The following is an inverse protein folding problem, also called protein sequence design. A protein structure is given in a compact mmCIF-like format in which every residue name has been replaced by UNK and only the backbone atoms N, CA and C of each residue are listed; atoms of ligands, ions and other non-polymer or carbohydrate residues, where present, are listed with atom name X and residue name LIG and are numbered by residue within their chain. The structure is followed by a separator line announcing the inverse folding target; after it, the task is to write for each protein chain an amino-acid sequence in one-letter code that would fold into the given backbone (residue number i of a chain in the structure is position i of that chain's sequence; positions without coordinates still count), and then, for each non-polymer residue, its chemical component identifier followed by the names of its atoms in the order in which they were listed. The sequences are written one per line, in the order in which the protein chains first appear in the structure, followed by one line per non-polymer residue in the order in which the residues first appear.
data_IF_859958726936
#
_entry.id   IF_859958726936
#
_cell.length_a   1.000
_cell.length_b   1.000
_cell.length_c   1.000
_cell.angle_alpha   90.00
_cell.angle_beta   90.00
_cell.angle_gamma   90.00
#
_symmetry.space_group_name_H-M   'P 1'
#
loop_
_entity.id
_entity.type
_entity.pdbx_description
1 polymer ?
#
# COMPACT_ATOMS: atom_id res chain seq x y z
N UNK A 1 -11.57 -6.83 7.40
CA UNK A 1 -11.87 -5.65 6.92
C UNK A 1 -12.20 -6.11 5.67
N UNK A 2 -14.12 -5.82 5.18
CA UNK A 2 -14.25 -6.53 3.92
C UNK A 2 -14.47 -4.96 2.95
N UNK A 3 -13.41 -5.47 1.70
CA UNK A 3 -13.62 -4.39 0.86
C UNK A 3 -14.75 -4.29 -0.09
N UNK A 4 -15.25 -3.30 -1.06
CA UNK A 4 -16.75 -3.27 -1.69
C UNK A 4 -16.42 -4.54 -2.23
N UNK A 5 -15.52 -5.43 -2.50
CA UNK A 5 -15.25 -6.51 -3.37
C UNK A 5 -15.80 -8.17 -2.85
N UNK A 6 -15.96 -8.05 -0.95
CA UNK A 6 -16.72 -8.96 -0.70
C UNK A 6 -18.22 -8.90 -0.43
N UNK A 7 -18.99 -9.60 -1.21
CA UNK A 7 -20.36 -9.95 -1.45
C UNK A 7 -20.60 -10.60 -0.20
N UNK A 8 -21.06 -10.20 0.78
CA UNK A 8 -21.80 -11.13 2.32
C UNK A 8 -22.46 -12.32 2.02
N UNK A 9 -21.81 -13.52 1.65
CA UNK A 9 -22.52 -14.66 2.07
C UNK A 9 -23.01 -15.14 3.22
N UNK A 10 -24.17 -15.14 3.14
CA UNK A 10 -24.62 -16.07 4.74
C UNK A 10 -25.15 -17.20 4.71
N UNK A 11 -24.67 -18.10 5.19
CA UNK A 11 -25.25 -19.67 5.59
C UNK A 11 -25.92 -19.66 6.44
N UNK A 12 -26.83 -18.70 7.26
CA UNK A 12 -27.91 -18.77 8.46
C UNK A 12 -29.04 -19.01 8.30
N UNK A 13 -29.55 -20.13 8.32
CA UNK A 13 -31.09 -19.89 8.27
C UNK A 13 -32.54 -19.14 8.33
N UNK A 14 -33.10 -18.79 7.76
CA UNK A 14 -34.21 -17.75 7.91
C UNK A 14 -33.69 -16.46 7.22
N UNK A 15 -32.03 -16.44 6.72
CA UNK A 15 -31.89 -14.81 6.09
C UNK A 15 -31.96 -14.82 4.63
N UNK A 16 -32.57 -14.32 4.04
CA UNK A 16 -33.32 -14.23 2.50
C UNK A 16 -32.16 -13.62 1.93
N UNK A 17 -31.26 -12.66 2.35
CA UNK A 17 -30.38 -12.23 1.51
C UNK A 17 -30.10 -11.00 2.52
N UNK A 18 -28.53 -10.44 2.07
CA UNK A 18 -27.72 -9.13 2.06
C UNK A 18 -27.35 -8.21 1.27
N UNK A 19 -27.48 -7.19 2.04
CA UNK A 19 -27.22 -6.01 1.34
C UNK A 19 -26.42 -4.89 1.95
N UNK A 20 -25.60 -4.17 1.44
CA UNK A 20 -24.92 -3.05 1.71
C UNK A 20 -25.48 -1.91 1.55
N UNK A 21 -25.47 -0.75 1.89
CA UNK A 21 -25.80 0.63 1.71
C UNK A 21 -24.73 1.62 2.14
N UNK A 22 -24.84 2.83 2.14
CA UNK A 22 -24.19 3.68 2.31
C UNK A 22 -24.72 4.30 4.13
N UNK A 23 -23.50 4.69 4.52
CA UNK A 23 -23.67 5.17 5.87
C UNK A 23 -24.60 5.88 6.56
N UNK A 24 -25.20 6.55 5.54
CA UNK A 24 -26.51 7.90 5.83
C UNK A 24 -27.56 7.10 6.13
N UNK A 25 -27.70 6.20 4.86
CA UNK A 25 -28.60 5.30 5.01
C UNK A 25 -28.79 3.71 5.63
N UNK A 26 -27.68 3.64 6.44
CA UNK A 26 -27.63 2.56 7.58
C UNK A 26 -28.31 3.26 8.44
N UNK A 27 -27.77 4.34 9.21
CA UNK A 27 -28.19 5.46 10.07
C UNK A 27 -29.78 5.69 9.99
N UNK A 28 -30.21 6.27 8.40
CA UNK A 28 -31.74 6.29 8.76
C UNK A 28 -32.83 4.84 9.07
N UNK A 29 -31.81 3.88 8.23
CA UNK A 29 -32.85 2.65 8.45
C UNK A 29 -32.68 2.51 9.76
N UNK A 30 -31.93 2.82 10.68
CA UNK A 30 -31.75 2.15 12.38
C UNK A 30 -32.37 2.99 13.17
N UNK A 31 -32.60 4.50 13.07
CA UNK A 31 -33.35 5.31 13.05
C UNK A 31 -34.62 5.00 13.47
N UNK A 32 -35.59 4.92 12.04
CA UNK A 32 -36.52 4.25 12.07
C UNK A 32 -36.86 2.98 12.55
N UNK A 33 -36.06 2.04 12.86
CA UNK A 33 -36.00 0.39 13.14
C UNK A 33 -36.30 0.64 14.61
N UNK A 34 -35.51 1.88 15.42
CA UNK A 34 -35.45 2.20 16.95
C UNK A 34 -36.95 2.64 17.38
N UNK A 35 -37.58 3.28 16.52
CA UNK A 35 -38.95 4.11 16.37
C UNK A 35 -40.05 2.87 16.11
N UNK A 36 -39.96 1.38 15.93
CA UNK A 36 -40.60 0.20 15.86
C UNK A 36 -41.49 0.24 14.38
N UNK A 37 -40.28 1.72 13.24
CA UNK A 37 -41.26 1.39 11.94
C UNK A 37 -40.68 0.22 11.32
N UNK A 38 -41.44 0.14 10.09
CA UNK A 38 -41.13 -1.21 9.52
C UNK A 38 -40.39 -0.37 7.90
N UNK A 39 -39.01 -1.30 8.19
CA UNK A 39 -38.46 -0.69 6.84
C UNK A 39 -38.60 -0.96 5.63
N UNK A 40 -39.04 -0.98 4.26
CA UNK A 40 -39.11 -1.68 3.02
C UNK A 40 -38.18 -1.28 2.13
N UNK A 41 -37.50 -2.17 1.67
CA UNK A 41 -36.59 -1.91 0.54
C UNK A 41 -36.72 -2.83 -0.56
N UNK A 42 -36.85 -2.07 -1.43
CA UNK A 42 -37.02 -2.61 -3.05
C UNK A 42 -36.11 -2.49 -3.81
N UNK A 43 -35.70 -3.48 -4.62
CA UNK A 43 -34.37 -3.37 -5.57
C UNK A 43 -34.65 -3.64 -7.08
N UNK A 44 -34.73 -2.43 -7.82
CA UNK A 44 -35.13 -2.34 -9.34
C UNK A 44 -34.44 -2.84 -10.28
N UNK A 45 -35.08 -3.42 -11.32
CA UNK A 45 -34.34 -4.05 -12.03
C UNK A 45 -32.62 -3.16 -12.68
N UNK A 46 -31.84 -4.35 -13.02
CA UNK A 46 -30.68 -3.54 -13.67
C UNK A 46 -30.98 -2.04 -14.65
N UNK A 47 -32.15 -2.34 -15.18
CA UNK A 47 -32.65 -1.39 -16.50
C UNK A 47 -33.08 -0.24 -16.33
N UNK A 48 -33.38 0.15 -15.36
CA UNK A 48 -34.06 0.93 -14.72
C UNK A 48 -33.41 1.77 -13.54
N UNK A 49 -32.24 1.69 -13.04
CA UNK A 49 -31.05 2.15 -12.27
C UNK A 49 -30.17 3.21 -13.06
N UNK A 50 -29.83 4.63 -12.30
CA UNK A 50 -28.93 5.43 -12.14
C UNK A 50 -27.96 5.15 -11.70
N UNK A 51 -26.97 5.13 -12.36
CA UNK A 51 -25.31 5.30 -11.27
C UNK A 51 -24.92 6.21 -11.03
N UNK A 52 -24.89 6.58 -9.56
CA UNK A 52 -24.25 8.01 -9.01
C UNK A 52 -22.66 7.50 -8.66
N UNK A 53 -22.35 8.60 -8.36
CA UNK A 53 -20.58 8.65 -7.77
C UNK A 53 -20.95 9.25 -6.31
N UNK A 54 -20.93 8.40 -5.55
CA UNK A 54 -20.49 8.96 -3.88
C UNK A 54 -19.28 9.08 -3.52
N UNK A 55 -18.75 10.41 -2.85
CA UNK A 55 -17.50 10.19 -2.13
C UNK A 55 -17.88 9.75 -0.35
N UNK A 56 -16.98 9.59 -0.43
CA UNK A 56 -16.47 8.91 1.25
C UNK A 56 -15.13 8.97 1.58
N UNK A 57 -15.57 9.82 3.08
CA UNK A 57 -13.79 9.50 3.55
C UNK A 57 -13.47 8.49 4.19
N UNK A 58 -12.57 7.48 4.12
CA UNK A 58 -11.96 6.63 4.30
C UNK A 58 -11.55 6.96 5.57
N UNK A 59 -12.09 7.15 6.95
CA UNK A 59 -11.64 7.18 7.90
C UNK A 59 -10.63 6.13 8.83
N UNK A 60 -11.19 4.80 8.32
CA UNK A 60 -10.62 3.51 9.11
C UNK A 60 -9.27 3.71 7.88
N UNK A 61 -8.73 3.03 6.95
CA UNK A 61 -7.88 2.45 6.30
C UNK A 61 -7.40 3.48 5.35
N UNK A 62 -7.48 5.05 5.26
CA UNK A 62 -7.19 5.65 4.20
C UNK A 62 -5.79 6.42 4.43
N UNK A 63 -4.78 6.23 3.54
CA UNK A 63 -3.37 6.52 3.48
C UNK A 63 -2.54 5.61 4.58
N UNK A 64 -3.00 4.74 4.35
CA UNK A 64 -2.23 3.67 5.24
C UNK A 64 -2.21 1.72 3.83
N UNK A 65 -1.36 1.10 4.15
CA UNK A 65 -1.05 -0.07 3.56
C UNK A 65 -2.28 -0.85 3.55
N UNK A 66 -2.67 -1.31 2.37
CA UNK A 66 -3.32 -2.43 1.84
C UNK A 66 -3.17 -3.67 2.40
N UNK A 67 -4.33 -4.14 3.30
CA UNK A 67 -3.91 -5.73 3.64
C UNK A 67 -4.15 -7.05 2.79
N UNK A 68 -5.06 -7.02 2.34
CA UNK A 68 -5.64 -8.35 1.51
C UNK A 68 -4.69 -8.51 0.13
N UNK A 69 -4.84 -7.67 -0.81
CA UNK A 69 -4.45 -6.89 -1.86
C UNK A 69 -3.34 -6.78 -2.73
N UNK A 70 -2.18 -6.79 -1.57
CA UNK A 70 -0.87 -6.44 -1.62
C UNK A 70 -0.15 -7.34 -1.67
N UNK A 71 0.85 -7.71 -2.68
CA UNK A 71 2.09 -8.79 -2.60
C UNK A 71 2.85 -8.20 -1.58
N UNK A 72 3.21 -9.21 -0.90
CA UNK A 72 4.49 -9.00 0.12
C UNK A 72 5.98 -9.30 0.03
N UNK A 73 6.98 -8.71 -0.15
CA UNK A 73 8.59 -9.84 -0.13
C UNK A 73 8.85 -10.60 1.13
N UNK A 74 9.91 -10.86 1.23
CA UNK A 74 11.01 -10.85 0.03
C UNK A 74 10.49 -11.21 -1.27
N UNK A 75 11.19 -11.39 -2.36
CA UNK A 75 11.14 -11.91 -3.46
C UNK A 75 11.86 -13.11 -3.23
N UNK A 76 12.00 -14.64 -3.69
CA UNK A 76 11.96 -15.58 -4.12
C UNK A 76 13.86 -15.44 -4.04
N UNK A 77 14.21 -14.94 -4.37
CA UNK A 77 15.82 -14.55 -4.24
C UNK A 77 16.35 -13.78 -3.08
N UNK A 78 15.05 -13.46 -1.78
CA UNK A 78 15.40 -12.79 -0.98
C UNK A 78 15.65 -11.06 -0.97
N UNK A 79 15.33 -10.23 -2.04
CA UNK A 79 15.62 -9.27 -2.31
C UNK A 79 14.46 -8.82 -1.89
N UNK A 80 15.05 -7.41 -1.77
CA UNK A 80 13.53 -6.38 -0.86
C UNK A 80 12.36 -5.96 -2.06
N UNK A 81 11.18 -6.81 -1.86
CA UNK A 81 10.22 -6.66 -2.73
C UNK A 81 8.99 -6.06 -1.77
N UNK A 82 8.08 -5.01 -2.26
CA UNK A 82 7.76 -4.06 -3.05
C UNK A 82 8.70 -3.06 -3.17
N UNK A 83 9.43 -2.55 -4.45
CA UNK A 83 10.53 -1.04 -3.89
C UNK A 83 9.89 -0.05 -3.37
N UNK A 84 8.72 0.73 -3.94
CA UNK A 84 7.80 1.66 -3.40
C UNK A 84 6.18 0.94 -3.42
N UNK A 85 5.18 1.83 -2.68
CA UNK A 85 3.55 1.80 -2.91
C UNK A 85 2.93 2.74 -3.43
N UNK A 86 2.05 2.78 -4.02
CA UNK A 86 0.90 4.06 -4.85
C UNK A 86 -0.32 3.70 -4.37
N UNK A 87 -1.40 4.84 -4.35
CA UNK A 87 -2.75 4.85 -4.29
C UNK A 87 -3.37 3.20 -5.05
N UNK A 88 -4.31 2.51 -4.37
CA UNK A 88 -4.38 1.34 -5.14
C UNK A 88 -5.98 0.97 -4.97
N UNK A 89 -6.42 1.40 -3.81
CA UNK A 89 -7.91 1.01 -3.13
C UNK A 89 -8.66 2.02 -3.44
N UNK A 90 -10.01 1.24 -3.85
CA UNK A 90 -11.02 2.46 -4.23
C UNK A 90 -10.70 3.87 -5.65
N UNK A 91 -9.96 3.02 -6.58
CA UNK A 91 -9.78 3.94 -7.70
C UNK A 91 -10.39 4.16 -8.67
N UNK A 92 -11.15 5.36 -8.99
CA UNK A 92 -12.16 6.13 -9.80
C UNK A 92 -11.12 5.74 -11.20
N UNK A 93 -11.84 5.32 -12.09
CA UNK A 93 -11.19 5.09 -13.67
C UNK A 93 -11.90 5.04 -14.59
N UNK A 94 -11.58 5.06 -16.23
CA UNK A 94 -12.33 4.66 -17.27
C UNK A 94 -12.42 2.99 -16.94
N UNK A 95 -13.81 2.32 -18.04
CA UNK A 95 -14.11 1.51 -17.49
C UNK A 95 -14.58 1.00 -19.09
N UNK A 96 -14.40 -0.36 -19.51
CA UNK A 96 -14.87 -0.22 -21.07
C UNK A 96 -15.97 -0.86 -21.01
N UNK A 97 -17.10 -0.40 -22.08
CA UNK A 97 -18.79 -0.94 -22.01
C UNK A 97 -19.03 -0.02 -23.62
N UNK A 98 -19.78 -0.20 -24.26
CA UNK A 98 -20.10 -0.44 -25.66
C UNK A 98 -20.40 1.53 -25.75
N UNK A 99 -20.97 1.97 -24.42
CA UNK A 99 -20.95 3.15 -24.56
C UNK A 99 -20.12 4.31 -23.35
N UNK A 100 -18.88 3.65 -23.24
CA UNK A 100 -17.82 3.91 -22.17
C UNK A 100 -18.44 4.21 -20.71
N UNK A 101 -17.64 4.04 -19.86
CA UNK A 101 -18.36 3.72 -18.57
C UNK A 101 -16.90 4.07 -17.48
N UNK A 102 -17.38 4.40 -16.39
CA UNK A 102 -16.49 4.43 -14.96
C UNK A 102 -16.67 3.04 -14.12
N UNK A 103 -15.60 2.77 -13.25
CA UNK A 103 -15.81 1.71 -12.59
C UNK A 103 -14.33 2.51 -11.27
N UNK A 104 -14.95 2.20 -9.99
CA UNK A 104 -14.27 2.03 -8.79
C UNK A 104 -13.25 0.56 -8.71
N UNK A 105 -12.15 0.57 -8.87
CA UNK A 105 -11.42 -0.88 -8.27
C UNK A 105 -10.30 -0.71 -7.81
N UNK A 106 -9.75 -1.65 -6.90
CA UNK A 106 -9.13 -1.69 -6.28
C UNK A 106 -7.74 -2.96 -6.55
N UNK A 107 -6.94 -2.54 -5.94
CA UNK A 107 -5.58 -3.54 -6.30
C UNK A 107 -4.34 -3.14 -6.97
N UNK A 108 -3.21 -3.13 -6.54
CA UNK A 108 -2.54 -3.21 -7.11
C UNK A 108 -1.77 -3.25 -8.70
N UNK A 109 -2.94 -3.50 -9.44
CA UNK A 109 -3.49 -3.42 -10.94
C UNK A 109 -3.50 -1.86 -10.89
N UNK A 110 -4.07 -0.96 -10.30
CA UNK A 110 -4.38 0.33 -10.01
C UNK A 110 -3.38 0.86 -9.41
N UNK A 111 -2.13 0.58 -8.89
CA UNK A 111 -1.35 1.31 -8.14
C UNK A 111 -0.36 1.56 -9.13
N UNK A 112 -0.12 0.43 -10.22
CA UNK A 112 0.64 0.11 -11.37
C UNK A 112 0.48 1.47 -12.18
N UNK A 113 -0.62 1.44 -12.62
CA UNK A 113 -0.69 2.43 -13.89
C UNK A 113 -0.06 3.91 -13.19
N UNK A 114 -0.81 4.49 -12.57
CA UNK A 114 -0.43 5.41 -11.58
C UNK A 114 1.63 5.66 -11.16
N UNK A 115 1.80 4.79 -10.88
CA UNK A 115 3.54 4.40 -10.67
C UNK A 115 3.82 4.70 -11.87
N UNK A 116 3.87 4.28 -13.13
CA UNK A 116 3.97 4.21 -14.28
C UNK A 116 3.92 5.99 -15.02
N UNK A 117 3.09 6.02 -14.66
CA UNK A 117 2.64 7.70 -14.87
C UNK A 117 3.91 8.76 -14.09
N UNK A 118 3.91 8.59 -12.95
CA UNK A 118 5.01 9.22 -12.04
C UNK A 118 6.35 9.24 -12.87
N UNK A 119 6.45 8.00 -13.16
CA UNK A 119 7.76 7.50 -13.76
C UNK A 119 8.24 8.75 -14.99
N UNK A 120 7.08 8.12 -15.96
CA UNK A 120 6.53 9.60 -16.99
C UNK A 120 6.90 10.81 -16.57
N UNK A 121 6.73 11.17 -15.83
CA UNK A 121 7.04 12.64 -15.12
C UNK A 121 8.30 12.98 -14.47
N UNK A 122 8.53 11.89 -13.98
CA UNK A 122 10.05 12.50 -13.46
C UNK A 122 10.83 12.19 -14.28
N UNK A 123 10.74 11.50 -15.55
CA UNK A 123 11.62 11.36 -17.08
C UNK A 123 11.33 12.28 -17.82
N UNK A 124 10.33 13.25 -17.94
CA UNK A 124 10.01 14.59 -18.45
C UNK A 124 10.93 15.51 -17.79
N UNK A 125 10.44 15.45 -16.74
CA UNK A 125 11.38 16.66 -15.81
C UNK A 125 13.14 16.08 -15.41
N UNK A 126 13.72 15.10 -15.53
CA UNK A 126 15.29 14.86 -15.06
C UNK A 126 15.94 14.65 -16.61
N UNK A 127 14.67 14.70 -17.56
CA UNK A 127 15.63 13.58 -18.41
C UNK A 127 15.40 12.05 -18.75
N UNK A 128 16.33 11.69 -19.84
CA UNK A 128 16.32 10.18 -19.86
C UNK A 128 17.28 9.52 -19.80
N UNK A 129 17.01 9.75 -18.10
CA UNK A 129 17.93 8.50 -17.57
C UNK A 129 18.26 7.19 -17.72
N UNK A 130 19.44 6.65 -17.01
CA UNK A 130 18.81 5.37 -16.64
C UNK A 130 17.47 4.69 -15.91
N UNK A 131 17.19 3.34 -16.31
CA UNK A 131 15.84 3.33 -15.38
C UNK A 131 16.21 2.98 -13.74
N UNK A 132 17.01 2.21 -14.01
CA UNK A 132 17.90 2.00 -12.44
C UNK A 132 17.98 3.80 -11.73
N UNK A 133 18.74 4.67 -12.15
CA UNK A 133 18.87 5.79 -11.46
C UNK A 133 17.25 6.22 -11.11
N UNK A 134 16.36 6.00 -12.30
CA UNK A 134 15.13 6.21 -11.68
C UNK A 134 14.28 5.57 -10.90
N UNK A 135 14.37 4.65 -10.62
CA UNK A 135 14.04 3.82 -9.90
C UNK A 135 14.68 4.29 -8.20
N UNK A 136 16.14 4.25 -8.27
CA UNK A 136 16.70 5.02 -7.48
C UNK A 136 16.31 6.21 -6.83
N UNK A 137 15.93 7.34 -7.54
CA UNK A 137 15.38 8.78 -7.13
C UNK A 137 14.15 8.07 -6.61
N UNK A 138 12.96 7.30 -6.97
CA UNK A 138 11.57 7.34 -6.82
C UNK A 138 11.94 6.54 -5.41
N UNK A 139 12.51 5.58 -5.14
CA UNK A 139 12.48 5.05 -4.11
C UNK A 139 13.02 5.70 -2.89
N UNK A 140 13.87 6.57 -3.03
CA UNK A 140 15.23 7.13 -2.06
C UNK A 140 14.20 8.70 -1.45
N UNK A 141 13.08 8.88 -2.27
CA UNK A 141 12.64 10.02 -2.10
C UNK A 141 11.16 9.64 -1.32
N UNK A 142 10.45 8.64 -1.68
CA UNK A 142 9.38 8.01 -1.00
C UNK A 142 9.37 7.86 0.56
N UNK A 143 7.64 8.24 0.59
CA UNK A 143 7.88 8.79 2.58
C UNK A 143 6.89 7.05 3.10
N UNK A 144 7.88 7.02 3.80
CA UNK A 144 7.55 5.53 5.17
C UNK A 144 6.11 6.07 5.10
N UNK A 145 5.35 4.74 5.66
CA UNK A 145 4.25 4.87 6.03
C UNK A 145 4.09 4.14 7.72
N UNK A 146 3.56 4.94 8.01
CA UNK A 146 2.75 4.27 9.98
C UNK A 146 2.33 3.36 9.54
N UNK A 147 2.84 1.99 10.34
CA UNK A 147 2.13 0.95 10.45
C UNK A 147 0.42 0.64 10.90
N UNK A 148 -0.39 -0.26 10.10
CA UNK A 148 -1.76 -0.55 10.67
C UNK A 148 -2.10 -2.03 10.70
N UNK A 149 -2.22 -2.20 11.57
CA UNK A 149 -2.30 -4.30 12.22
C UNK A 149 -3.60 -4.18 11.89
N UNK A 150 -4.81 -3.74 10.80
CA UNK A 150 -5.60 -3.95 9.91
C UNK A 150 -7.17 -3.65 11.18
N UNK A 151 -6.79 -3.17 12.52
CA UNK A 151 -7.34 -2.53 13.41
C UNK A 151 -7.08 -0.96 13.59
N UNK A 152 -5.79 -0.87 13.94
CA UNK A 152 -5.64 0.83 14.01
C UNK A 152 -4.16 0.72 13.67
N UNK A 153 -4.07 2.31 14.02
CA UNK A 153 -2.78 2.85 13.10
C UNK A 153 -1.66 3.10 14.86
N UNK A 154 -0.38 2.77 14.35
CA UNK A 154 0.56 2.32 15.03
C UNK A 154 1.78 3.88 14.38
N UNK A 155 1.27 4.68 15.34
CA UNK A 155 2.30 6.19 14.86
C UNK A 155 4.02 5.98 14.55
N UNK A 156 4.16 5.47 15.72
CA UNK A 156 5.52 5.81 16.66
C UNK A 156 6.60 4.30 15.60
N UNK A 157 5.85 3.29 15.25
CA UNK A 157 6.58 2.71 14.35
C UNK A 157 5.82 2.21 12.55
N UNK A 158 6.97 1.94 11.69
CA UNK A 158 6.64 2.06 10.61
C UNK A 158 6.18 0.76 9.84
N UNK A 159 5.34 1.14 8.95
CA UNK A 159 4.84 -0.66 8.12
C UNK A 159 6.23 -1.25 8.20
N UNK A 160 5.88 -2.74 7.69
CA UNK A 160 7.10 -3.35 7.19
C UNK A 160 7.63 -3.20 6.29
N UNK A 161 9.40 -3.00 5.85
CA UNK A 161 9.73 -3.38 4.46
C UNK A 161 8.89 -4.20 3.78
N UNK A 162 9.05 -5.36 4.18
CA UNK A 162 8.13 -6.13 2.83
C UNK A 162 7.01 -5.88 2.19
N UNK A 163 6.16 -5.25 3.26
CA UNK A 163 5.20 -4.91 2.88
C UNK A 163 4.97 -3.32 1.70
N UNK A 164 5.96 -2.26 2.52
CA UNK A 164 5.88 -0.79 1.86
C UNK A 164 6.71 -0.74 1.64
N UNK A 165 8.27 -1.39 1.12
CA UNK A 165 9.22 -1.23 0.57
C UNK A 165 10.27 0.14 0.91
N UNK A 166 10.16 1.09 0.00
CA UNK A 166 10.53 2.93 0.41
C UNK A 166 9.36 3.37 0.76
N UNK A 167 8.09 2.66 1.02
CA UNK A 167 7.10 3.62 1.31
C UNK A 167 5.86 4.22 0.12
N UNK A 168 5.35 5.20 0.57
CA UNK A 168 4.61 5.68 -0.86
C UNK A 168 5.31 6.25 -1.64
N UNK A 169 5.15 6.46 -2.94
CA UNK A 169 5.57 7.44 -4.01
C UNK A 169 5.07 8.94 -3.68
N UNK A 170 6.57 10.04 -3.87
CA UNK A 170 6.74 11.15 -3.62
C UNK A 170 6.88 11.54 -4.99
N UNK A 171 6.23 12.11 -6.44
CA UNK A 171 6.97 12.42 -7.66
C UNK A 171 7.14 13.20 -7.48
N UNK A 172 6.77 14.58 -6.66
CA UNK A 172 7.21 16.10 -6.49
C UNK A 172 8.63 16.18 -6.05
N UNK A 173 8.84 15.27 -5.00
CA UNK A 173 9.98 15.40 -4.23
C UNK A 173 10.99 14.19 -5.23
N UNK A 174 11.08 13.64 -5.88
CA UNK A 174 11.92 12.63 -6.99
C UNK A 174 12.24 13.44 -7.99
N UNK A 175 11.29 14.56 -8.54
CA UNK A 175 11.38 15.26 -9.84
C UNK A 175 12.54 16.30 -8.84
N UNK A 176 11.92 17.18 -7.74
CA UNK A 176 13.31 18.24 -7.54
C UNK A 176 14.21 17.84 -6.58
N UNK A 177 14.50 16.66 -6.13
CA UNK A 177 15.63 15.78 -5.13
C UNK A 177 16.88 16.55 -5.86
N UNK A 178 17.61 16.96 -5.18
CA UNK A 178 19.73 17.31 -5.21
C UNK A 178 20.00 16.26 -4.54
N UNK A 179 19.45 15.20 -3.71
CA UNK A 179 20.69 14.15 -3.39
C UNK A 179 19.84 13.17 -4.36
N UNK A 180 21.18 12.08 -4.80
CA UNK A 180 21.10 10.85 -4.86
C UNK A 180 21.48 9.58 -4.27
N UNK A 181 21.30 9.15 -3.64
CA UNK A 181 22.01 7.63 -3.30
C UNK A 181 22.13 6.69 -4.68
N UNK A 182 23.49 6.28 -4.29
CA UNK A 182 23.89 4.88 -5.53
C UNK A 182 23.04 3.60 -5.42
N UNK A 183 22.23 3.56 -4.34
CA UNK A 183 21.73 2.03 -3.93
C UNK A 183 20.13 2.67 -3.57
N UNK A 184 18.85 1.58 -3.67
CA UNK A 184 17.34 1.76 -3.33
C UNK A 184 17.06 0.94 -2.46
N UNK A 185 17.78 0.29 -2.20
CA UNK A 185 18.10 -0.59 -1.06
C UNK A 185 19.16 -1.17 -0.47
N UNK A 186 18.97 -1.56 1.13
CA UNK A 186 20.58 -2.34 1.84
C UNK A 186 19.19 -3.75 1.56
N UNK A 187 19.58 -4.86 1.21
CA UNK A 187 19.30 -6.14 1.35
C UNK A 187 20.38 -6.68 2.02
N UNK A 188 20.03 -7.13 3.56
CA UNK A 188 21.39 -7.58 4.46
C UNK A 188 21.70 -9.36 3.60
N UNK A 189 20.57 -10.08 3.44
CA UNK A 189 20.27 -11.41 3.38
C UNK A 189 21.10 -11.96 4.33
N UNK A 190 20.24 -12.60 5.31
CA UNK A 190 20.67 -13.41 6.86
C UNK A 190 21.14 -14.94 6.05
N UNK A 191 22.31 -15.27 5.67
CA UNK A 191 23.13 -16.09 5.07
C UNK A 191 24.19 -16.65 5.71
N UNK A 192 24.58 -17.71 5.91
CA UNK A 192 26.13 -18.04 5.98
C UNK A 192 27.34 -17.43 5.90
N UNK A 193 26.68 -16.89 4.67
CA UNK A 193 28.50 -15.22 4.15
C UNK A 193 27.88 -14.44 4.91
N UNK A 194 26.89 -14.10 6.03
CA UNK A 194 26.01 -12.61 5.79
C UNK A 194 28.16 -11.69 5.68
N UNK A 195 27.11 -10.53 5.32
CA UNK A 195 28.30 -9.20 5.00
C UNK A 195 27.91 -8.05 5.69
N UNK A 196 27.98 -7.64 6.95
CA UNK A 196 27.10 -7.28 7.76
C UNK A 196 27.56 -5.53 7.70
N UNK A 197 28.76 -5.29 6.65
CA UNK A 197 29.04 -3.83 5.84
C UNK A 197 28.61 -3.33 4.75
N UNK A 198 28.09 -2.44 4.71
CA UNK A 198 27.35 -1.98 3.32
C UNK A 198 27.51 -0.64 2.95
N UNK A 199 28.16 -0.34 1.67
CA UNK A 199 28.52 1.25 1.39
C UNK A 199 27.96 1.59 0.32
N UNK A 200 26.97 3.07 0.32
CA UNK A 200 26.79 3.84 -0.30
C UNK A 200 27.35 5.26 -0.72
N UNK A 201 27.01 5.88 -1.88
CA UNK A 201 27.04 7.42 -1.94
C UNK A 201 26.12 8.11 -1.90
N UNK A 202 25.98 9.75 -1.40
CA UNK A 202 24.98 10.47 -2.04
C UNK A 202 25.86 11.41 -2.34
N UNK A 203 25.25 11.26 -4.01
CA UNK A 203 25.61 12.46 -5.17
C UNK A 203 24.62 13.86 -4.96
N UNK A 204 25.08 15.19 -4.53
CA UNK A 204 24.69 16.31 -4.81
C UNK A 204 24.76 16.79 -6.25
N UNK A 205 23.43 16.60 -6.90
CA UNK A 205 23.53 17.68 -8.18
C UNK A 205 22.81 19.02 -7.98
N UNK A 206 22.81 19.86 -6.55
CA UNK A 206 22.54 21.16 -6.58
C UNK A 206 23.56 21.83 -6.63
N UNK A 207 23.78 23.04 -6.59
CA UNK A 207 24.57 24.00 -7.50
C UNK A 207 25.11 24.61 -6.01
N UNK A 208 25.01 24.68 -4.86
CA UNK A 208 25.31 24.96 -3.68
C UNK A 208 25.80 23.60 -2.70
N UNK A 209 26.99 23.36 -1.45
CA UNK A 209 27.10 22.44 -0.86
C UNK A 209 25.91 22.00 0.17
N UNK A 210 26.03 20.67 0.30
CA UNK A 210 24.89 20.47 0.92
C UNK A 210 25.30 19.37 2.29
N UNK A 211 24.95 19.47 3.46
CA UNK A 211 25.09 18.66 4.64
C UNK A 211 24.22 17.55 5.00
N UNK A 212 24.56 16.36 5.06
CA UNK A 212 23.87 15.23 5.34
C UNK A 212 23.71 14.35 6.68
N UNK A 213 22.66 14.71 7.63
CA UNK A 213 22.36 13.83 8.20
C UNK A 213 21.66 12.62 8.02
N UNK A 214 22.55 11.25 8.83
CA UNK A 214 22.02 9.92 8.57
C UNK A 214 21.63 9.47 9.68
N UNK A 215 19.99 8.74 9.81
CA UNK A 215 19.77 7.91 11.24
C UNK A 215 19.03 7.07 10.62
N UNK A 216 17.78 6.21 11.55
CA UNK A 216 17.44 5.07 11.16
C UNK A 216 16.26 4.99 11.60
N UNK A 217 15.12 4.30 11.24
CA UNK A 217 13.93 4.47 11.82
C UNK A 217 13.75 3.06 11.46
N UNK A 218 12.84 2.45 12.94
CA UNK A 218 12.32 1.30 13.31
C UNK A 218 11.44 0.34 12.39
N UNK A 219 11.37 -0.19 11.80
CA UNK A 219 9.88 -0.60 11.35
C UNK A 219 9.43 -2.19 12.01
N UNK A 220 7.99 -2.82 11.87
CA UNK A 220 7.39 -4.06 11.90
C UNK A 220 8.55 -5.02 11.21
N UNK A 221 9.05 -6.05 11.72
CA UNK A 221 9.69 -7.34 12.07
C UNK A 221 8.68 -7.88 11.62
N UNK A 222 8.24 -9.12 10.01
CA UNK A 222 7.33 -9.94 10.04
C UNK A 222 7.70 -11.33 9.69
N UNK A 223 7.41 -12.17 10.49
CA UNK A 223 7.45 -13.46 9.17
C UNK A 223 6.45 -13.27 8.08
N UNK A 224 7.27 -13.62 6.96
CA UNK A 224 6.48 -13.77 6.12
C UNK A 224 5.60 -14.86 5.26
N UNK A 225 6.10 -15.96 6.17
CA UNK A 225 5.99 -17.18 6.09
C UNK A 225 5.60 -17.52 7.12
N UNK A 226 3.98 -18.96 7.24
CA UNK A 226 3.99 -19.70 8.49
C UNK A 226 3.97 -20.62 8.12
N UNK A 227 4.18 -21.53 9.12
CA UNK A 227 3.61 -23.26 9.24
C UNK A 227 2.01 -23.62 8.40
N UNK A 228 2.33 -24.60 8.05
CA UNK A 228 0.66 -25.01 7.12
C UNK A 228 0.91 -26.59 7.40
N UNK A 229 -0.33 -27.08 7.39
CA UNK A 229 -0.59 -28.66 7.23
C UNK A 229 0.51 -29.04 6.50
N UNK A 230 1.31 -30.09 7.65
CA UNK A 230 2.32 -30.68 6.98
C UNK A 230 3.67 -30.38 6.73
N UNK A 231 4.47 -29.52 7.47
CA UNK A 231 5.28 -28.59 7.50
C UNK A 231 6.03 -28.04 6.39
N UNK A 232 4.75 -27.19 5.73
CA UNK A 232 5.13 -26.88 4.49
C UNK A 232 4.64 -25.17 4.67
N UNK A 233 5.63 -24.49 4.24
CA UNK A 233 5.66 -22.86 5.02
C UNK A 233 4.82 -22.52 3.42
N UNK A 234 4.26 -21.78 3.97
CA UNK A 234 3.14 -21.04 3.52
C UNK A 234 3.20 -19.19 3.29
N UNK A 235 3.20 -18.94 2.27
CA UNK A 235 2.22 -17.20 2.56
C UNK A 235 1.75 -16.96 3.60
N UNK A 236 2.39 -16.32 4.89
CA UNK A 236 1.64 -15.87 5.83
C UNK A 236 0.33 -14.85 5.48
N UNK A 237 -1.04 -14.83 6.08
CA UNK A 237 -1.78 -13.94 6.01
C UNK A 237 -1.67 -12.84 6.79
N UNK A 238 -2.34 -11.45 6.24
CA UNK A 238 -2.05 -10.18 6.86
C UNK A 238 -3.21 -10.48 8.36
N UNK A 239 -2.95 -10.34 9.64
CA UNK A 239 -1.83 -9.89 9.66
C UNK A 239 -0.83 -10.65 10.07
N UNK A 240 0.64 -10.50 9.63
CA UNK A 240 1.28 -11.82 9.66
C UNK A 240 2.11 -11.49 11.23
N UNK A 241 2.31 -12.95 11.42
CA UNK A 241 2.97 -12.77 12.79
C UNK A 241 4.31 -11.50 12.86
N UNK A 242 4.11 -10.88 14.26
CA UNK A 242 5.41 -10.00 14.25
C UNK A 242 6.22 -10.59 15.29
N UNK A 243 7.28 -9.70 15.11
CA UNK A 243 8.85 -10.16 15.92
C UNK A 243 9.06 -8.99 16.61
N UNK A 244 8.83 -8.89 17.94
CA UNK A 244 9.08 -7.47 18.54
C UNK A 244 10.78 -7.02 18.84
N UNK A 245 11.25 -7.16 17.52
CA UNK A 245 12.84 -7.16 17.43
C UNK A 245 12.89 -6.41 16.20
N UNK A 246 13.86 -5.61 16.19
CA UNK A 246 14.33 -4.60 15.02
C UNK A 246 16.03 -4.32 14.69
N UNK A 247 16.30 -4.49 13.79
CA UNK A 247 17.95 -4.15 13.36
C UNK A 247 18.14 -2.37 13.65
N UNK A 248 19.11 -2.32 14.60
CA UNK A 248 19.96 -0.98 14.55
C UNK A 248 21.34 -1.25 13.62
N UNK A 249 20.93 0.28 13.26
CA UNK A 249 22.24 0.75 12.00
C UNK A 249 23.09 1.91 12.91
N UNK A 250 24.51 1.64 12.18
CA UNK A 250 25.57 2.67 12.52
C UNK A 250 26.00 3.22 11.26
N UNK A 251 26.27 4.74 10.98
CA UNK A 251 26.53 5.22 9.67
C UNK A 251 27.58 5.56 10.20
N UNK A 252 29.29 5.07 9.40
CA UNK A 252 30.09 6.54 9.45
C UNK A 252 30.73 6.71 7.61
N UNK A 253 31.31 8.12 7.81
CA UNK A 253 31.81 8.34 6.80
C UNK A 253 33.02 7.82 6.26
N UNK A 254 33.43 7.40 5.23
CA UNK A 254 34.99 7.06 4.91
C UNK A 254 35.57 8.68 4.47
#
# INVERSE_FOLDING_TARGET
MLTMRDDPIVYTEGIEGVARVAPYVANNWLSLLKQDSVVTVNIPSSNNTEIHLEEFENNETGGYLANSLTSWGPSWELGVKPNLVAPGENILSTYLTSDGSYRVMTGTSMSAPLVASAFALLKGARGSLDPLRLRRIMTTTSKPIAWHDGTKVHPDILAPVPQQGSGIIQTWNAVYSTAELSIDNISWNDTDHFVGNRTFSILNTGSEDAIFELSHRKAVTMYTLQDSFGGVLRAASFPNPIVEDWADIQFSSR
#
